data_IF_490481127629
#
_entry.id   IF_490481127629
#
_cell.length_a   1.000
_cell.length_b   1.000
_cell.length_c   1.000
_cell.angle_alpha   90.00
_cell.angle_beta   90.00
_cell.angle_gamma   90.00
#
_symmetry.space_group_name_H-M   'P 1'
#
loop_
_entity.id
_entity.type
_entity.pdbx_description
1 polymer ?
#
# COMPACT_ATOMS: atom_id res chain seq x y z
N UNK A 1 -0.92 -28.18 19.96
CA UNK A 1 -1.52 -26.61 21.64
C UNK A 1 -0.21 -26.69 21.95
N UNK A 2 0.92 -27.05 22.36
CA UNK A 2 2.08 -26.67 23.56
C UNK A 2 2.61 -26.12 23.02
N UNK A 3 2.86 -26.67 21.79
CA UNK A 3 4.07 -26.06 20.85
C UNK A 3 4.11 -24.50 20.50
N UNK A 4 2.54 -24.29 20.40
CA UNK A 4 1.91 -22.71 20.02
C UNK A 4 1.91 -22.24 20.65
N UNK A 5 1.40 -22.27 22.14
CA UNK A 5 1.62 -21.74 23.31
C UNK A 5 3.09 -20.92 23.66
N UNK A 6 4.06 -21.78 23.36
CA UNK A 6 4.92 -21.60 23.88
C UNK A 6 5.90 -20.86 22.94
N UNK A 7 5.39 -20.87 21.28
CA UNK A 7 6.15 -19.77 20.58
C UNK A 7 5.14 -18.18 20.50
N UNK A 8 3.88 -18.31 20.95
CA UNK A 8 3.51 -17.31 21.31
C UNK A 8 3.53 -16.47 22.91
N UNK A 9 4.48 -17.22 23.58
CA UNK A 9 4.66 -16.66 25.06
C UNK A 9 6.14 -16.17 24.29
N UNK A 10 6.91 -17.04 23.59
CA UNK A 10 8.36 -16.46 22.98
C UNK A 10 8.22 -14.94 21.98
N UNK A 11 7.50 -15.18 21.17
CA UNK A 11 7.12 -13.88 20.80
C UNK A 11 6.42 -12.35 21.53
N UNK A 12 5.75 -12.97 22.29
CA UNK A 12 5.71 -12.00 23.44
C UNK A 12 6.63 -11.21 24.69
N UNK A 13 7.66 -12.15 25.16
CA UNK A 13 8.60 -11.66 25.76
C UNK A 13 9.61 -11.17 25.23
N UNK A 14 9.99 -11.43 23.71
CA UNK A 14 10.69 -10.64 22.50
C UNK A 14 9.68 -9.13 22.33
N UNK A 15 8.71 -8.63 22.01
CA UNK A 15 7.84 -7.90 21.65
C UNK A 15 7.92 -6.65 23.20
N UNK A 16 8.40 -7.57 24.60
CA UNK A 16 8.12 -6.65 25.87
C UNK A 16 9.20 -6.32 26.23
N UNK A 17 10.69 -7.29 25.43
CA UNK A 17 11.98 -6.40 25.76
C UNK A 17 12.28 -5.64 25.03
N UNK A 18 11.92 -5.24 23.75
CA UNK A 18 11.95 -4.49 22.42
C UNK A 18 11.15 -3.22 22.98
N UNK A 19 10.12 -3.35 23.38
CA UNK A 19 9.43 -2.11 24.43
C UNK A 19 10.17 -1.64 25.02
N UNK A 20 10.25 -2.30 26.04
CA UNK A 20 11.72 -1.82 27.49
C UNK A 20 12.45 -1.01 27.26
N UNK A 21 13.20 -1.60 26.28
CA UNK A 21 14.68 -1.14 25.99
C UNK A 21 14.37 0.28 25.03
N UNK A 22 13.36 0.27 23.72
CA UNK A 22 12.72 1.29 23.11
C UNK A 22 12.63 2.58 24.52
N UNK A 23 11.49 2.31 25.34
CA UNK A 23 11.40 3.29 26.30
C UNK A 23 12.57 3.54 27.15
N UNK A 24 13.58 3.32 27.10
CA UNK A 24 15.13 3.33 27.70
C UNK A 24 15.78 4.28 27.08
N UNK A 25 15.80 3.69 25.40
CA UNK A 25 16.14 4.87 24.59
C UNK A 25 15.70 5.63 24.81
N UNK A 26 14.26 6.22 24.35
CA UNK A 26 13.35 7.51 24.43
C UNK A 26 14.20 8.21 25.61
N UNK A 27 14.13 7.58 26.88
CA UNK A 27 14.77 8.51 28.15
C UNK A 27 16.01 9.19 27.73
N UNK A 28 16.67 7.91 27.20
CA UNK A 28 18.10 8.49 27.37
C UNK A 28 18.59 9.40 26.29
N UNK A 29 17.79 9.75 24.89
CA UNK A 29 17.97 10.65 23.71
C UNK A 29 17.22 11.75 23.95
N UNK A 30 16.25 12.10 25.13
CA UNK A 30 15.49 13.13 25.72
C UNK A 30 16.55 14.00 26.05
N UNK A 31 17.32 13.20 27.08
CA UNK A 31 18.71 13.80 27.68
C UNK A 31 20.03 13.97 26.79
N UNK A 32 19.93 13.61 25.69
CA UNK A 32 21.75 13.45 25.71
C UNK A 32 22.09 13.65 24.16
N UNK A 33 20.66 14.00 23.71
CA UNK A 33 21.05 14.73 22.29
C UNK A 33 21.11 16.63 22.01
N UNK A 34 22.73 16.84 21.25
CA UNK A 34 22.68 17.66 21.34
C UNK A 34 22.41 19.22 20.43
N UNK A 35 21.08 18.67 20.39
CA UNK A 35 20.23 20.05 19.86
C UNK A 35 19.13 20.65 20.35
N UNK A 36 18.39 21.50 19.99
CA UNK A 36 17.40 22.57 20.86
C UNK A 36 16.41 21.64 21.86
N UNK A 37 15.67 21.89 22.86
CA UNK A 37 15.05 21.21 23.72
C UNK A 37 14.05 20.32 22.82
N UNK A 38 13.17 21.35 21.53
CA UNK A 38 12.04 20.43 21.01
C UNK A 38 12.60 20.10 20.10
N UNK A 39 13.93 20.07 19.22
CA UNK A 39 14.60 19.17 18.44
C UNK A 39 14.41 18.04 19.38
N UNK A 40 15.29 18.11 20.01
CA UNK A 40 15.60 16.43 21.11
C UNK A 40 14.11 16.14 21.32
N UNK A 41 13.52 16.60 21.43
CA UNK A 41 12.00 15.71 22.47
C UNK A 41 11.41 14.69 20.80
N UNK A 42 11.59 15.56 20.00
CA UNK A 42 10.94 15.21 18.77
C UNK A 42 11.82 14.12 17.93
N UNK A 43 12.94 14.45 18.05
CA UNK A 43 14.12 12.87 17.62
C UNK A 43 13.61 12.18 18.58
N UNK A 44 13.36 11.94 19.47
CA UNK A 44 13.74 11.50 20.71
C UNK A 44 12.06 10.42 20.22
N UNK A 45 11.13 11.16 19.84
CA UNK A 45 9.72 10.77 19.76
C UNK A 45 9.74 9.75 18.22
N UNK A 46 10.24 10.76 17.27
CA UNK A 46 11.02 9.64 16.15
C UNK A 46 11.39 8.26 16.69
N UNK A 47 12.50 8.33 17.07
CA UNK A 47 13.50 6.82 16.59
C UNK A 47 12.26 5.88 17.82
N UNK A 48 11.49 6.59 18.72
CA UNK A 48 10.86 5.69 19.78
C UNK A 48 9.49 5.15 18.87
N UNK A 49 8.50 5.81 17.81
CA UNK A 49 7.49 5.43 17.04
C UNK A 49 8.37 4.46 16.21
N UNK A 50 9.89 5.04 15.46
CA UNK A 50 10.42 4.13 14.51
C UNK A 50 10.68 3.12 14.85
N UNK A 51 11.09 2.71 15.89
CA UNK A 51 11.14 1.27 16.41
C UNK A 51 10.10 0.60 16.61
N UNK A 52 9.24 0.91 16.79
CA UNK A 52 7.87 0.00 17.72
C UNK A 52 7.25 0.05 15.80
N UNK A 53 7.28 0.67 14.96
CA UNK A 53 6.85 0.49 13.70
C UNK A 53 7.74 -0.64 12.93
N UNK A 54 9.13 -0.08 12.86
CA UNK A 54 9.69 -1.08 12.31
C UNK A 54 10.19 -2.46 12.58
N UNK A 55 9.74 -3.05 14.06
CA UNK A 55 10.04 -4.17 15.00
C UNK A 55 8.39 -4.78 14.82
N UNK A 56 7.27 -3.87 14.66
CA UNK A 56 6.25 -4.78 15.15
C UNK A 56 5.91 -5.36 16.71
N UNK A 57 6.80 -4.31 17.49
CA UNK A 57 6.96 -5.21 19.05
C UNK A 57 5.25 -4.28 19.76
N UNK A 58 4.51 -3.65 18.70
CA UNK A 58 3.12 -2.88 19.35
C UNK A 58 2.77 -2.87 17.66
N UNK A 59 1.54 -3.37 18.03
CA UNK A 59 0.71 -2.93 16.73
C UNK A 59 0.62 -1.71 16.00
N UNK A 60 1.14 -1.78 14.95
CA UNK A 60 1.52 -0.31 14.28
C UNK A 60 0.57 0.56 14.53
N UNK A 61 -1.47 0.41 14.55
CA UNK A 61 -2.42 1.17 14.93
C UNK A 61 -2.09 2.11 16.28
N UNK A 62 -1.61 0.75 17.22
CA UNK A 62 -1.57 1.39 18.49
C UNK A 62 -0.15 2.43 18.89
N UNK A 63 0.83 1.92 17.86
CA UNK A 63 1.76 2.93 17.73
C UNK A 63 1.40 3.86 16.96
N UNK A 64 0.56 4.33 16.01
CA UNK A 64 0.11 5.32 15.90
C UNK A 64 -0.67 6.57 16.50
N UNK A 65 -1.63 6.24 17.41
CA UNK A 65 -2.12 6.83 18.68
C UNK A 65 -1.27 7.20 19.29
N UNK A 66 -0.06 6.36 19.90
CA UNK A 66 1.22 6.87 20.76
C UNK A 66 1.33 8.63 20.25
N UNK A 67 1.95 8.64 18.54
CA UNK A 67 2.28 9.72 18.18
C UNK A 67 1.63 11.35 18.67
N UNK A 68 0.16 11.50 18.87
CA UNK A 68 -0.53 12.20 18.91
C UNK A 68 -0.09 12.76 20.76
N UNK A 69 -0.23 11.01 21.73
CA UNK A 69 -0.40 11.57 23.05
C UNK A 69 1.14 12.19 23.23
N UNK A 70 2.14 11.39 22.61
CA UNK A 70 3.32 11.67 23.08
C UNK A 70 4.19 13.28 23.14
N UNK A 71 3.32 13.19 21.75
CA UNK A 71 3.43 15.21 21.19
C UNK A 71 3.01 16.09 21.89
N UNK A 72 1.90 15.58 22.54
CA UNK A 72 0.86 16.54 23.10
C UNK A 72 1.63 16.74 24.57
N UNK A 73 2.04 15.39 25.38
CA UNK A 73 2.57 15.20 26.60
C UNK A 73 3.93 15.95 26.94
N UNK A 74 5.00 16.22 25.42
CA UNK A 74 5.75 16.30 25.37
C UNK A 74 5.80 18.30 25.34
N UNK A 75 4.89 18.53 24.94
CA UNK A 75 4.61 20.20 24.29
C UNK A 75 4.88 20.20 23.33
N UNK A 76 5.30 19.39 22.29
CA UNK A 76 5.43 19.63 20.97
C UNK A 76 4.36 20.26 20.12
N UNK A 77 2.93 19.70 20.27
CA UNK A 77 2.14 19.92 19.77
C UNK A 77 1.10 20.57 20.65
N UNK A 78 -0.12 21.08 19.83
CA UNK A 78 -1.47 21.08 20.60
C UNK A 78 -2.13 20.26 20.78
N UNK A 79 -3.43 19.96 21.34
CA UNK A 79 -4.36 18.76 20.97
C UNK A 79 -5.16 18.59 19.93
N UNK A 80 -5.64 19.73 19.75
CA UNK A 80 -6.66 20.41 18.61
C UNK A 80 -5.13 20.33 17.30
N UNK A 81 -4.34 20.44 17.58
CA UNK A 81 -3.78 20.10 16.04
C UNK A 81 -3.07 18.75 15.90
N UNK A 82 -2.59 18.24 16.55
CA UNK A 82 -2.27 16.43 16.96
C UNK A 82 -3.73 15.70 16.46
N UNK A 83 -4.56 16.27 16.47
CA UNK A 83 -6.26 15.24 16.55
C UNK A 83 -6.33 16.01 14.95
N UNK A 84 -6.43 16.74 14.69
CA UNK A 84 -6.89 17.63 13.46
C UNK A 84 -6.27 16.48 11.98
N UNK A 85 -5.03 16.25 11.98
CA UNK A 85 -4.71 14.93 11.14
C UNK A 85 -5.08 14.10 11.09
N UNK A 86 -6.15 13.52 11.76
CA UNK A 86 -6.53 11.66 12.06
C UNK A 86 -8.04 12.31 10.81
N UNK A 87 -8.03 13.75 10.64
CA UNK A 87 -9.16 14.00 9.86
C UNK A 87 -9.14 14.72 8.52
N UNK A 88 -7.84 14.54 8.09
CA UNK A 88 -7.15 14.94 6.79
C UNK A 88 -8.03 13.88 5.81
N UNK A 89 -8.58 15.24 4.76
CA UNK A 89 -9.41 14.68 3.51
C UNK A 89 -9.00 13.24 2.42
N UNK A 90 -7.93 13.08 3.06
CA UNK A 90 -7.22 11.88 2.47
C UNK A 90 -7.70 10.96 3.32
N UNK A 91 -7.82 10.68 4.09
CA UNK A 91 -8.25 9.66 5.52
C UNK A 91 -9.82 9.15 4.78
N UNK A 92 -10.91 9.85 4.86
CA UNK A 92 -11.93 10.22 4.08
C UNK A 92 -12.25 9.63 2.60
N UNK A 93 -11.59 9.97 1.68
CA UNK A 93 -11.14 9.28 0.83
C UNK A 93 -10.95 7.83 0.47
N UNK A 94 -9.97 7.18 1.09
CA UNK A 94 -9.51 5.36 1.90
C UNK A 94 -10.75 5.26 1.73
N UNK A 95 -11.62 5.75 3.23
CA UNK A 95 -12.70 5.21 3.77
C UNK A 95 -13.89 5.05 2.55
N UNK A 96 -14.38 5.72 1.75
CA UNK A 96 -14.63 5.49 0.92
C UNK A 96 -14.63 4.77 -0.37
N UNK A 97 -13.21 4.87 -0.25
CA UNK A 97 -12.54 3.44 -1.40
C UNK A 97 -12.95 1.92 -0.91
N UNK A 98 -12.97 2.23 0.57
CA UNK A 98 -12.99 0.46 1.32
C UNK A 98 -14.87 0.46 1.37
N UNK A 99 -15.12 1.62 1.37
CA UNK A 99 -16.78 1.22 0.95
C UNK A 99 -17.14 0.95 -0.05
N UNK A 100 -16.51 1.36 -1.14
CA UNK A 100 -17.07 0.79 -2.80
C UNK A 100 -16.41 -0.29 -2.88
N UNK A 101 -15.26 -0.82 -2.34
CA UNK A 101 -14.74 -2.43 -2.43
C UNK A 101 -15.27 -3.48 -1.50
N UNK A 102 -16.11 -2.79 -0.93
CA UNK A 102 -16.88 -3.69 0.06
C UNK A 102 -18.18 -3.87 -0.62
N UNK A 103 -19.31 -2.66 -0.94
CA UNK A 103 -19.90 -3.06 -1.98
C UNK A 103 -19.87 -3.97 -3.05
N UNK A 104 -18.60 -3.71 -3.68
CA UNK A 104 -17.91 -4.63 -5.09
C UNK A 104 -17.84 -6.03 -4.51
N UNK A 105 -17.79 -6.78 -3.06
CA UNK A 105 -17.17 -7.64 -2.42
C UNK A 105 -18.74 -8.40 -1.93
N UNK A 106 -19.59 -7.80 -1.35
CA UNK A 106 -20.83 -8.29 -1.08
C UNK A 106 -21.61 -8.95 -2.25
N UNK A 107 -21.50 -7.66 -3.29
CA UNK A 107 -22.44 -8.04 -4.73
C UNK A 107 -22.03 -9.09 -5.45
N UNK A 108 -20.20 -9.81 -5.01
CA UNK A 108 -19.89 -10.50 -5.70
C UNK A 108 -19.28 -10.09 -7.21
N UNK A 109 -19.14 -9.06 -7.22
CA UNK A 109 -19.14 -8.45 -8.49
C UNK A 109 -17.41 -8.41 -8.73
N UNK A 110 -16.48 -8.67 -8.20
CA UNK A 110 -15.20 -9.08 -8.02
C UNK A 110 -15.18 -10.46 -8.70
N UNK A 111 -15.80 -11.39 -8.22
CA UNK A 111 -16.28 -12.82 -8.66
C UNK A 111 -16.54 -13.06 -10.42
N UNK A 112 -17.85 -12.07 -10.29
CA UNK A 112 -18.41 -11.68 -11.50
C UNK A 112 -17.26 -11.25 -12.28
N UNK A 113 -16.44 -10.42 -12.36
CA UNK A 113 -15.37 -9.81 -13.05
C UNK A 113 -14.33 -10.85 -13.39
N UNK A 114 -13.76 -11.82 -12.44
CA UNK A 114 -12.97 -12.48 -12.64
C UNK A 114 -13.18 -13.47 -13.64
N UNK A 115 -14.68 -14.13 -12.82
CA UNK A 115 -15.41 -15.53 -13.55
C UNK A 115 -14.91 -14.84 -15.36
N UNK A 116 -15.79 -13.83 -15.87
CA UNK A 116 -15.97 -13.87 -17.03
C UNK A 116 -14.99 -13.59 -18.26
N UNK A 117 -13.60 -12.79 -17.35
CA UNK A 117 -12.46 -12.73 -17.97
C UNK A 117 -11.46 -14.15 -18.02
N UNK A 118 -11.64 -14.73 -17.24
CA UNK A 118 -11.10 -16.47 -17.17
C UNK A 118 -11.87 -17.02 -18.03
N UNK A 119 -13.27 -17.07 -18.15
CA UNK A 119 -13.58 -17.55 -19.52
C UNK A 119 -13.25 -17.24 -20.95
N UNK A 120 -12.59 -15.96 -21.00
CA UNK A 120 -12.08 -16.16 -22.41
C UNK A 120 -10.63 -16.55 -22.43
N UNK A 121 -10.17 -17.09 -21.47
CA UNK A 121 -8.51 -18.39 -21.65
C UNK A 121 -9.31 -19.17 -22.53
N UNK A 122 -10.35 -19.55 -22.96
CA UNK A 122 -10.46 -20.85 -23.62
C UNK A 122 -9.90 -22.16 -23.53
N UNK A 123 -9.82 -22.29 -22.09
CA UNK A 123 -8.95 -23.48 -21.15
C UNK A 123 -7.67 -23.57 -21.75
N UNK A 124 -6.91 -22.60 -21.89
CA UNK A 124 -5.41 -22.37 -22.79
C UNK A 124 -4.93 -21.98 -21.24
N UNK A 125 -3.84 -22.70 -20.52
CA UNK A 125 -3.28 -22.59 -18.99
C UNK A 125 -2.49 -21.15 -19.00
N UNK A 126 -1.88 -20.85 -20.22
CA UNK A 126 -1.21 -20.10 -20.37
C UNK A 126 -1.88 -18.59 -20.65
N UNK A 127 -3.13 -18.75 -21.33
CA UNK A 127 -3.92 -17.43 -20.97
C UNK A 127 -4.75 -17.08 -20.48
N UNK A 128 -5.10 -18.08 -19.56
CA UNK A 128 -5.77 -18.25 -17.96
C UNK A 128 -4.62 -17.38 -16.90
N UNK A 129 -3.43 -18.04 -16.66
CA UNK A 129 -1.99 -17.40 -15.91
C UNK A 129 -2.24 -15.37 -16.34
N UNK A 130 -1.74 -15.40 -17.52
CA UNK A 130 -1.91 -14.00 -17.77
C UNK A 130 -3.04 -12.99 -17.42
N UNK A 131 -4.72 -13.63 -18.03
CA UNK A 131 -5.90 -13.08 -17.57
C UNK A 131 -6.26 -12.96 -15.69
N UNK A 132 -5.35 -14.23 -15.25
CA UNK A 132 -5.22 -14.08 -13.53
C UNK A 132 -4.70 -12.94 -13.16
N UNK A 133 -3.41 -12.44 -13.63
CA UNK A 133 -2.59 -11.95 -13.08
C UNK A 133 -2.96 -10.48 -13.48
N UNK A 134 -3.65 -10.03 -14.93
CA UNK A 134 -4.43 -8.62 -15.34
C UNK A 134 -5.36 -8.89 -14.36
N UNK A 135 -6.25 -9.43 -13.81
CA UNK A 135 -7.51 -9.28 -13.47
C UNK A 135 -7.44 -9.05 -11.82
N UNK A 136 -6.04 -9.98 -11.28
CA UNK A 136 -5.74 -9.16 -10.41
C UNK A 136 -5.34 -8.02 -10.09
N UNK A 137 -4.35 -7.62 -11.09
CA UNK A 137 -3.69 -6.44 -10.42
C UNK A 137 -5.10 -5.14 -11.10
N UNK A 138 -5.72 -5.39 -11.90
CA UNK A 138 -7.52 -4.53 -12.19
C UNK A 138 -7.77 -4.51 -10.82
N UNK A 139 -8.47 -5.53 -9.97
CA UNK A 139 -9.11 -5.48 -9.01
C UNK A 139 -8.75 -4.89 -7.80
N UNK A 140 -7.08 -5.04 -7.43
CA UNK A 140 -6.01 -4.50 -6.68
C UNK A 140 -5.93 -2.99 -6.51
N UNK A 141 -6.13 -2.35 -7.95
CA UNK A 141 -6.38 -0.90 -7.89
C UNK A 141 -7.48 -0.02 -7.16
N UNK A 142 -8.25 -1.01 -6.92
CA UNK A 142 -9.58 -0.69 -6.33
C UNK A 142 -9.76 -1.39 -4.96
N UNK A 143 -9.36 -2.34 -4.86
CA UNK A 143 -9.78 -3.44 -3.41
C UNK A 143 -8.38 -3.41 -3.00
N UNK A 144 -8.62 -3.70 -1.08
CA UNK A 144 -7.29 -4.12 -0.59
C UNK A 144 -6.41 -5.20 -1.37
N UNK A 145 -5.25 -5.28 -1.19
CA UNK A 145 -3.86 -6.47 -2.28
C UNK A 145 -4.49 -7.74 -1.20
N UNK A 146 -4.62 -7.52 0.31
CA UNK A 146 -5.25 -8.86 0.83
C UNK A 146 -5.88 -9.46 -0.01
N UNK A 147 -7.70 -8.90 0.09
CA UNK A 147 -8.69 -9.49 -0.28
C UNK A 147 -8.51 -9.60 -1.37
N UNK A 148 -8.06 -9.18 -2.58
CA UNK A 148 -7.76 -10.07 -3.67
C UNK A 148 -7.05 -10.65 -4.25
N UNK A 149 -5.70 -10.93 -3.59
CA UNK A 149 -4.94 -12.54 -3.43
C UNK A 149 -5.89 -13.47 -2.84
N UNK A 150 -6.88 -12.99 -1.34
CA UNK A 150 -7.57 -14.62 -0.70
C UNK A 150 -8.65 -14.65 -1.74
N UNK A 151 -9.04 -13.85 -2.59
CA UNK A 151 -10.15 -14.04 -3.70
C UNK A 151 -9.53 -14.69 -5.09
N UNK A 152 -8.16 -14.17 -5.70
CA UNK A 152 -8.05 -14.99 -6.55
C UNK A 152 -7.50 -16.21 -6.53
N UNK A 153 -6.94 -16.97 -5.24
CA UNK A 153 -6.13 -17.90 -4.66
C UNK A 153 -7.25 -19.46 -5.02
N UNK A 154 -8.71 -19.12 -4.60
CA UNK A 154 -9.12 -20.05 -5.04
C UNK A 154 -9.81 -20.06 -6.57
N UNK A 155 -9.84 -19.07 -7.08
CA UNK A 155 -9.77 -19.50 -8.88
C UNK A 155 -8.73 -20.32 -9.32
N UNK A 156 -7.27 -20.04 -8.92
CA UNK A 156 -6.06 -20.36 -9.24
C UNK A 156 -5.96 -21.71 -9.06
N UNK A 157 -6.53 -22.44 -7.86
CA UNK A 157 -6.31 -23.61 -6.98
C UNK A 157 -7.48 -24.80 -8.00
N UNK A 158 -8.73 -23.87 -8.56
CA UNK A 158 -9.58 -24.65 -9.09
C UNK A 158 -8.69 -24.65 -10.62
N UNK A 159 -7.96 -24.09 -11.63
CA UNK A 159 -7.63 -24.29 -12.13
C UNK A 159 -6.11 -25.16 -12.48
N UNK A 160 -5.25 -25.11 -11.51
CA UNK A 160 -4.36 -25.78 -10.72
C UNK A 160 -4.77 -27.44 -10.35
N UNK A 161 -5.66 -27.20 -9.96
CA UNK A 161 -6.31 -28.75 -9.47
C UNK A 161 -6.18 -30.04 -10.45
N UNK A 162 -6.34 -29.52 -11.60
CA UNK A 162 -5.97 -30.49 -12.83
C UNK A 162 -4.60 -30.71 -13.03
N UNK A 163 -3.65 -30.39 -11.84
CA UNK A 163 -2.29 -30.73 -12.93
C UNK A 163 -1.61 -31.53 -11.60
N UNK A 164 -0.56 -32.51 -12.13
CA UNK A 164 -0.09 -33.05 -10.91
C UNK A 164 0.96 -32.31 -9.88
N UNK A 165 1.09 -32.18 -8.59
CA UNK A 165 1.86 -31.25 -8.12
C UNK A 165 3.30 -31.31 -7.74
N UNK A 166 3.49 -32.79 -7.90
CA UNK A 166 4.72 -33.08 -8.42
C UNK A 166 5.34 -33.03 -9.52
N UNK A 167 4.93 -32.87 -10.49
CA UNK A 167 5.40 -33.47 -11.77
C UNK A 167 5.07 -31.62 -12.30
N UNK A 168 4.22 -31.12 -12.13
CA UNK A 168 3.81 -29.19 -12.55
C UNK A 168 4.13 -28.39 -11.32
N UNK A 169 4.91 -28.66 -10.19
CA UNK A 169 5.50 -27.84 -9.56
C UNK A 169 5.60 -26.59 -9.60
N UNK A 170 6.73 -26.07 -10.34
CA UNK A 170 6.89 -25.07 -11.24
C UNK A 170 5.70 -24.39 -11.77
N UNK A 171 5.04 -24.85 -12.20
CA UNK A 171 3.19 -23.61 -13.03
C UNK A 171 2.65 -23.18 -11.47
N UNK A 172 2.77 -24.59 -10.38
CA UNK A 172 2.27 -23.87 -9.27
C UNK A 172 2.69 -22.65 -8.78
N UNK A 173 4.15 -22.93 -8.55
CA UNK A 173 5.02 -21.57 -8.32
C UNK A 173 4.52 -20.37 -8.90
N UNK A 174 4.68 -20.47 -10.06
CA UNK A 174 4.64 -19.55 -11.42
C UNK A 174 3.11 -18.51 -11.22
N UNK A 175 2.11 -19.56 -11.33
CA UNK A 175 0.68 -19.26 -10.72
C UNK A 175 0.43 -18.41 -9.57
N UNK A 176 0.86 -18.92 -8.48
CA UNK A 176 0.67 -18.54 -7.34
C UNK A 176 1.63 -17.01 -6.60
N UNK A 177 2.49 -17.01 -7.11
CA UNK A 177 3.63 -16.13 -7.11
C UNK A 177 3.11 -15.01 -7.77
N UNK A 178 2.56 -14.79 -8.74
CA UNK A 178 2.00 -14.41 -10.16
C UNK A 178 0.98 -13.37 -9.45
N UNK A 179 -0.40 -14.65 -8.49
CA UNK A 179 -1.00 -14.08 -8.26
C UNK A 179 -0.53 -12.63 -6.82
N UNK A 180 0.42 -13.19 -5.78
CA UNK A 180 1.05 -12.51 -4.78
C UNK A 180 1.09 -10.64 -5.47
N UNK A 181 2.01 -11.01 -6.18
CA UNK A 181 2.98 -9.87 -6.97
C UNK A 181 1.93 -8.89 -8.31
N UNK A 182 0.80 -10.08 -8.79
CA UNK A 182 -0.13 -8.98 -9.07
C UNK A 182 -0.45 -7.66 -8.47
N UNK A 183 -1.54 -8.63 -6.96
CA UNK A 183 -1.81 -7.84 -6.17
C UNK A 183 -1.29 -6.30 -5.63
N UNK A 184 -0.23 -6.96 -5.35
CA UNK A 184 1.25 -5.84 -4.60
C UNK A 184 1.73 -4.49 -5.69
N UNK A 185 1.31 -5.51 -7.22
CA UNK A 185 2.25 -4.30 -7.95
C UNK A 185 0.60 -3.46 -8.36
N UNK A 186 -0.48 -4.19 -8.66
CA UNK A 186 -2.09 -3.80 -9.52
C UNK A 186 -1.94 -2.32 -7.98
N UNK A 187 -1.92 -3.04 -6.66
CA UNK A 187 -2.35 -1.37 -5.77
C UNK A 187 -1.75 -0.09 -6.07
N UNK A 188 -0.41 -0.12 -6.77
CA UNK A 188 0.04 1.04 -7.01
C UNK A 188 -0.62 1.56 -8.29
N UNK A 189 -1.35 1.10 -9.18
CA UNK A 189 -1.90 1.63 -10.01
C UNK A 189 -2.97 2.78 -9.60
N UNK A 190 -3.71 2.82 -8.42
CA UNK A 190 -4.67 3.97 -8.18
C UNK A 190 -4.34 4.71 -6.62
N UNK A 191 -4.79 5.82 -6.33
CA UNK A 191 -4.35 6.03 -5.06
C UNK A 191 -4.83 5.45 -3.90
N UNK A 192 -6.12 4.72 -3.99
CA UNK A 192 -6.71 4.00 -3.22
C UNK A 192 -6.34 2.29 -2.94
N UNK A 193 -5.40 2.16 -3.94
CA UNK A 193 -5.25 0.53 -4.05
C UNK A 193 -4.42 -0.15 -3.10
N UNK A 194 -3.17 1.20 -2.50
CA UNK A 194 -2.56 0.65 -1.53
C UNK A 194 -2.05 1.68 -0.92
N UNK A 195 -1.87 1.73 0.93
CA UNK A 195 -1.83 2.55 1.84
C UNK A 195 -0.46 3.49 1.59
N UNK A 196 0.71 2.62 0.90
CA UNK A 196 1.37 4.09 1.39
C UNK A 196 1.63 5.08 -0.15
N UNK A 197 0.33 4.65 -1.04
CA UNK A 197 0.09 5.97 -1.83
C UNK A 197 -0.90 6.79 -1.27
N UNK A 198 -1.59 6.63 -0.18
CA UNK A 198 -2.51 7.58 0.46
C UNK A 198 -1.45 8.55 1.58
N UNK A 199 -0.77 7.87 1.97
CA UNK A 199 0.97 8.97 2.59
C UNK A 199 1.53 9.68 1.61
N UNK A 200 2.21 8.93 0.46
CA UNK A 200 3.20 10.35 -0.22
C UNK A 200 1.47 11.59 -0.61
N UNK A 201 0.29 10.74 -0.78
CA UNK A 201 -0.53 11.44 -1.59
C UNK A 201 -1.47 13.11 -0.59
N UNK A 202 -1.30 12.54 0.26
CA UNK A 202 -1.39 13.55 1.51
C UNK A 202 -0.25 14.46 1.47
N UNK A 203 0.81 14.17 2.50
CA UNK A 203 1.95 14.83 2.28
C UNK A 203 2.36 15.63 1.22
N UNK A 204 1.87 15.55 -0.14
CA UNK A 204 2.84 16.53 -1.21
C UNK A 204 1.39 16.93 -1.65
N UNK A 205 0.11 16.38 -1.55
CA UNK A 205 -1.23 17.34 -1.95
C UNK A 205 -1.63 16.86 -3.01
N UNK A 206 -1.27 15.79 -3.52
CA UNK A 206 -2.14 15.02 -4.86
C UNK A 206 -2.91 14.70 -5.04
N UNK A 207 -3.63 15.01 -5.84
CA UNK A 207 -5.17 14.28 -6.57
C UNK A 207 -5.05 12.79 -7.06
N UNK A 208 -6.05 12.28 -6.70
CA UNK A 208 -6.42 10.94 -7.76
C UNK A 208 -6.33 10.82 -8.38
N UNK A 209 -6.58 11.56 -9.41
CA UNK A 209 -6.08 11.77 -10.97
C UNK A 209 -4.38 11.83 -11.78
N UNK A 210 -3.76 12.42 -10.14
CA UNK A 210 -2.29 12.93 -10.49
C UNK A 210 -1.78 11.90 -10.10
N UNK A 211 -1.65 11.04 -8.57
CA UNK A 211 -0.90 9.73 -8.75
C UNK A 211 -1.35 8.84 -9.56
N UNK A 212 -2.69 8.65 -10.53
CA UNK A 212 -2.83 7.72 -11.24
C UNK A 212 -1.59 8.05 -12.89
N UNK A 213 -0.84 9.50 -12.78
CA UNK A 213 -0.16 9.62 -13.55
C UNK A 213 1.37 8.96 -13.39
N UNK A 214 1.59 8.90 -11.87
CA UNK A 214 2.82 8.50 -11.79
C UNK A 214 2.80 6.32 -11.57
N UNK A 215 1.72 5.75 -10.68
CA UNK A 215 1.11 5.06 -9.99
C UNK A 215 1.06 3.88 -11.40
N UNK A 216 -0.20 4.23 -12.58
CA UNK A 216 -0.06 3.50 -13.43
C UNK A 216 0.80 3.22 -14.79
N UNK A 217 1.86 4.36 -14.81
CA UNK A 217 2.58 3.61 -15.41
C UNK A 217 3.58 2.28 -14.86
N UNK A 218 4.36 2.81 -13.62
CA UNK A 218 5.24 1.73 -12.90
C UNK A 218 4.88 0.71 -12.41
N UNK A 219 3.12 0.36 -12.69
CA UNK A 219 2.20 -0.76 -12.50
C UNK A 219 2.33 -1.44 -13.72
N UNK A 220 1.96 -0.97 -14.99
CA UNK A 220 1.86 -1.24 -16.51
C UNK A 220 3.53 -2.12 -16.68
N UNK A 221 4.55 -1.20 -16.55
CA UNK A 221 6.17 -1.26 -17.13
C UNK A 221 6.49 -2.64 -15.88
N UNK A 222 5.88 -2.76 -14.47
CA UNK A 222 6.47 -3.78 -13.06
C UNK A 222 5.39 -5.11 -13.98
N UNK A 223 4.04 -5.09 -14.38
CA UNK A 223 3.30 -6.67 -14.85
C UNK A 223 4.04 -7.45 -15.79
N UNK A 224 4.57 -6.75 -17.11
CA UNK A 224 5.03 -7.53 -17.85
C UNK A 224 6.53 -8.25 -17.65
N UNK A 225 7.35 -7.47 -16.33
CA UNK A 225 8.60 -7.75 -16.11
C UNK A 225 8.55 -8.65 -14.37
N UNK A 226 7.45 -8.48 -14.14
CA UNK A 226 7.08 -9.72 -13.00
C UNK A 226 6.75 -10.93 -13.94
N UNK A 227 5.92 -11.01 -14.96
CA UNK A 227 5.84 -11.93 -15.21
C UNK A 227 6.85 -12.98 -16.16
N UNK A 228 8.45 -12.16 -16.72
CA UNK A 228 8.74 -12.42 -17.01
C UNK A 228 10.19 -13.46 -16.42
N UNK A 229 9.76 -12.38 -15.04
CA UNK A 229 11.25 -12.68 -14.25
C UNK A 229 10.33 -14.24 -13.28
N UNK A 230 9.35 -14.50 -13.19
CA UNK A 230 8.98 -15.83 -13.11
C UNK A 230 8.72 -16.51 -14.17
N UNK A 231 8.99 -16.44 -15.25
CA UNK A 231 8.93 -16.99 -16.27
C UNK A 231 10.20 -18.21 -16.26
N UNK A 232 10.88 -17.09 -16.06
CA UNK A 232 12.82 -17.43 -16.54
C UNK A 232 13.14 -18.17 -15.54
N UNK A 233 12.61 -17.53 -14.31
CA UNK A 233 12.72 -18.39 -12.70
C UNK A 233 12.30 -19.58 -13.31
N UNK A 234 11.52 -19.99 -13.04
CA UNK A 234 10.47 -21.52 -13.12
C UNK A 234 10.43 -22.00 -14.29
N UNK A 235 10.17 -21.35 -15.07
CA UNK A 235 9.94 -22.13 -16.45
C UNK A 235 8.49 -23.00 -16.67
N UNK A 236 7.74 -22.43 -15.96
CA UNK A 236 6.32 -23.10 -16.31
C UNK A 236 5.86 -24.09 -17.55
N UNK A 237 5.44 -24.94 -17.28
CA UNK A 237 4.55 -25.66 -18.58
C UNK A 237 3.27 -25.55 -18.51
N UNK A 238 3.04 -25.36 -19.73
CA UNK A 238 1.38 -24.78 -20.01
C UNK A 238 0.89 -25.78 -21.28
N UNK A 239 1.24 -26.71 -21.30
CA UNK A 239 1.25 -27.76 -22.53
C UNK A 239 -0.34 -28.22 -22.48
N UNK A 240 -1.06 -28.11 -20.98
CA UNK A 240 -2.32 -28.12 -20.37
C UNK A 240 -3.80 -27.72 -21.14
N UNK A 241 -4.84 -27.98 -21.79
CA UNK A 241 -5.88 -27.23 -21.56
C UNK A 241 -6.52 -27.98 -20.70
N UNK A 242 -7.64 -26.93 -20.15
CA UNK A 242 -8.55 -27.55 -18.91
C UNK A 242 -9.65 -26.93 -19.02
N UNK A 243 -10.66 -27.48 -18.56
CA UNK A 243 -12.21 -28.07 -19.11
C UNK A 243 -12.22 -26.57 -18.03
N UNK A 244 -13.45 -25.54 -18.59
CA UNK A 244 -14.03 -24.49 -17.57
C UNK A 244 -15.07 -24.60 -16.86
N UNK A 245 -15.58 -24.56 -15.61
CA UNK A 245 -16.32 -24.65 -15.46
C UNK A 245 -16.66 -23.57 -14.17
N UNK A 246 -16.91 -22.28 -14.42
CA UNK A 246 -17.24 -21.56 -13.83
C UNK A 246 -18.56 -20.84 -13.37
N UNK A 247 -18.92 -20.75 -11.90
CA UNK A 247 -20.48 -20.16 -11.39
C UNK A 247 -20.57 -19.24 -12.17
N UNK A 248 -21.78 -19.71 -12.54
CA UNK A 248 -22.80 -18.34 -13.65
C UNK A 248 -23.04 -16.98 -12.30
N UNK A 249 -22.88 -16.28 -12.43
CA UNK A 249 -23.01 -14.90 -11.32
C UNK A 249 -23.98 -13.92 -12.21
N UNK A 250 -25.30 -14.01 -12.10
CA UNK A 250 -26.17 -13.48 -12.79
C UNK A 250 -25.86 -12.06 -12.70
N UNK A 251 -26.54 -10.77 -13.33
CA UNK A 251 -26.26 -9.29 -13.31
C UNK A 251 -28.02 -9.25 -12.69
N UNK A 252 -28.19 -8.99 -11.40
CA UNK A 252 -29.05 -8.53 -10.43
C UNK A 252 -29.22 -7.15 -10.70
N UNK A 253 -30.53 -6.31 -10.35
CA UNK A 253 -30.78 -5.08 -10.43
C UNK A 253 -29.60 -4.15 -9.30
N UNK A 254 -29.50 -4.71 -8.20
CA UNK A 254 -28.66 -4.27 -7.30
C UNK A 254 -26.76 -4.32 -7.60
N UNK A 255 -26.59 -5.21 -8.23
CA UNK A 255 -25.19 -5.64 -8.95
C UNK A 255 -25.02 -4.30 -10.23
N UNK A 256 -25.99 -4.39 -11.23
CA UNK A 256 -25.80 -3.10 -11.97
C UNK A 256 -25.51 -2.17 -11.28
N UNK A 257 -27.03 -1.79 -10.08
CA UNK A 257 -26.74 -0.37 -9.26
C UNK A 257 -25.19 -0.38 -9.11
N UNK A 258 -24.70 -1.29 -8.39
CA UNK A 258 -23.17 -0.98 -8.13
C UNK A 258 -22.34 -0.51 -8.78
N UNK A 259 -22.39 -1.36 -9.96
CA UNK A 259 -21.23 -1.12 -11.34
C UNK A 259 -21.54 0.03 -11.74
N UNK A 260 -22.51 1.06 -11.75
CA UNK A 260 -22.94 2.18 -11.65
C UNK A 260 -22.57 3.13 -10.83
N UNK A 261 -22.64 2.87 -9.68
CA UNK A 261 -21.80 3.66 -8.54
C UNK A 261 -20.52 4.15 -8.65
N UNK A 262 -19.85 2.31 -8.77
CA UNK A 262 -18.53 2.33 -9.34
C UNK A 262 -18.33 3.38 -10.47
N UNK A 263 -18.26 3.02 -11.02
CA UNK A 263 -18.21 4.16 -12.86
C UNK A 263 -18.41 5.17 -12.50
N UNK A 264 -19.27 5.75 -12.02
CA UNK A 264 -19.58 7.21 -11.68
C UNK A 264 -18.54 7.62 -10.74
N UNK A 265 -18.52 7.18 -9.47
CA UNK A 265 -17.42 7.26 -8.73
C UNK A 265 -15.50 7.20 -9.13
N UNK A 266 -14.98 6.09 -9.91
CA UNK A 266 -14.32 6.67 -10.96
C UNK A 266 -13.83 7.40 -11.85
N UNK A 267 -15.12 7.54 -12.28
CA UNK A 267 -14.82 8.74 -13.58
C UNK A 267 -14.85 10.10 -12.95
N UNK A 268 -15.58 10.34 -11.35
CA UNK A 268 -15.64 11.26 -10.82
C UNK A 268 -13.92 11.59 -10.17
N UNK A 269 -13.32 10.89 -9.79
CA UNK A 269 -12.03 10.86 -9.39
C UNK A 269 -11.29 11.43 -10.46
N UNK A 270 -11.34 10.05 -11.50
CA UNK A 270 -10.37 10.41 -12.61
C UNK A 270 -10.50 12.06 -13.70
N UNK A 271 -11.54 12.48 -13.80
CA UNK A 271 -11.62 13.59 -14.23
C UNK A 271 -11.85 14.33 -13.69
N UNK A 272 -11.62 14.92 -12.04
CA UNK A 272 -12.29 15.56 -11.03
C UNK A 272 -11.68 17.19 -11.65
N UNK A 273 -10.52 17.37 -11.88
CA UNK A 273 -9.94 18.42 -12.56
C UNK A 273 -10.46 19.18 -13.50
N UNK A 274 -11.90 18.00 -14.60
CA UNK A 274 -13.08 18.64 -15.40
C UNK A 274 -13.95 19.28 -15.05
N UNK A 275 -14.51 18.33 -14.20
CA UNK A 275 -15.60 17.19 -13.12
C UNK A 275 -16.30 19.00 -12.67
N UNK A 276 -14.73 19.60 -11.39
CA UNK A 276 -15.12 20.04 -10.18
C UNK A 276 -16.04 21.63 -10.81
N UNK A 277 -14.89 22.18 -10.90
CA UNK A 277 -15.18 23.26 -12.41
C UNK A 277 -16.49 23.45 -12.53
N UNK A 278 -16.63 22.94 -13.03
CA UNK A 278 -18.51 22.43 -14.24
C UNK A 278 -19.36 22.36 -13.18
N UNK A 279 -19.42 21.36 -11.85
CA UNK A 279 -20.36 21.43 -10.37
C UNK A 279 -20.52 22.67 -10.27
N UNK A 280 -19.02 22.84 -9.72
CA UNK A 280 -18.55 24.19 -8.98
C UNK A 280 -19.75 25.30 -9.61
N UNK A 281 -19.59 25.54 -10.38
CA UNK A 281 -20.73 26.85 -11.64
C UNK A 281 -21.72 26.52 -11.55
N UNK A 282 -22.39 25.25 -12.14
CA UNK A 282 -23.33 24.60 -11.71
C UNK A 282 -24.76 24.79 -10.42
N UNK A 283 -23.38 24.97 -9.18
CA UNK A 283 -23.94 25.24 -7.66
C UNK A 283 -24.00 26.41 -7.41
N UNK A 284 -23.51 27.02 -8.42
CA UNK A 284 -23.31 28.74 -8.24
C UNK A 284 -22.30 28.82 -7.12
N UNK A 285 -21.53 28.06 -6.50
CA UNK A 285 -19.91 28.16 -6.01
C UNK A 285 -19.13 29.73 -6.30
N UNK A 286 -18.96 29.94 -5.69
CA UNK A 286 -17.47 31.15 -6.22
C UNK A 286 -16.00 30.53 -6.47
N UNK A 287 -15.44 29.11 -5.78
CA UNK A 287 -14.31 28.69 -6.15
C UNK A 287 -14.90 27.03 -6.25
N UNK A 288 -13.77 26.60 -6.69
CA UNK A 288 -13.70 24.95 -6.37
C UNK A 288 -14.20 24.52 -5.48
N UNK A 289 -15.17 23.56 -5.39
CA UNK A 289 -14.88 22.05 -4.31
C UNK A 289 -13.84 22.09 -3.64
N UNK A 290 -13.32 22.29 -2.66
CA UNK A 290 -12.22 21.82 -1.76
C UNK A 290 -12.40 20.17 -2.06
N UNK A 291 -11.30 19.39 -1.39
CA UNK A 291 -10.78 17.95 -1.27
C UNK A 291 -12.52 17.21 -2.07
N UNK A 292 -12.37 17.55 -3.37
CA UNK A 292 -13.32 16.95 -4.25
C UNK A 292 -13.51 15.42 -4.84
N UNK A 293 -12.10 14.83 -4.38
CA UNK A 293 -11.86 13.56 -4.45
C UNK A 293 -12.78 12.90 -3.46
N UNK A 294 -12.48 13.45 -2.25
CA UNK A 294 -13.27 12.84 -0.89
C UNK A 294 -14.44 13.03 -0.49
N UNK A 295 -15.18 14.50 -1.43
CA UNK A 295 -16.69 14.51 -1.31
C UNK A 295 -17.34 13.35 -1.96
N UNK A 296 -16.71 13.40 -3.33
CA UNK A 296 -16.87 12.36 -4.05
C UNK A 296 -17.03 10.86 -3.95
N UNK A 297 -16.22 10.42 -3.04
CA UNK A 297 -15.87 9.11 -1.92
C UNK A 297 -17.04 8.86 -0.80
N UNK A 298 -17.55 10.23 -0.01
CA UNK A 298 -18.19 10.04 0.88
C UNK A 298 -19.71 9.93 0.13
N UNK A 299 -19.92 10.93 -0.78
CA UNK A 299 -21.32 10.46 -1.81
C UNK A 299 -21.44 9.14 -2.10
N UNK A 300 -20.19 8.43 -2.52
CA UNK A 300 -20.14 7.20 -3.06
C UNK A 300 -20.69 6.57 -1.71
N UNK A 301 -20.05 6.23 -0.51
CA UNK A 301 -20.53 5.91 0.78
C UNK A 301 -22.05 6.09 1.12
N UNK A 302 -22.41 7.22 1.31
CA UNK A 302 -23.90 7.60 1.31
C UNK A 302 -24.91 6.89 0.67
N UNK A 303 -24.45 6.96 -0.58
CA UNK A 303 -25.63 6.31 -2.21
C UNK A 303 -25.27 4.87 -1.42
N UNK A 304 -24.60 3.89 -1.36
CA UNK A 304 -24.66 2.45 -1.27
C UNK A 304 -25.12 2.39 0.03
N UNK A 305 -25.09 3.31 1.59
CA UNK A 305 -26.13 2.89 2.55
C UNK A 305 -27.30 2.73 2.31
N UNK A 306 -27.79 4.42 1.11
CA UNK A 306 -29.30 4.40 1.02
C UNK A 306 -29.73 3.69 0.13
N UNK A 307 -28.89 3.03 -0.62
CA UNK A 307 -29.40 2.20 -1.61
C UNK A 307 -29.82 0.60 -1.09
N UNK A 308 -29.40 0.47 0.29
CA UNK A 308 -29.23 -0.86 1.03
C UNK A 308 -28.24 -2.00 0.11
N UNK A 309 -27.42 -1.52 -0.89
CA UNK A 309 -26.50 -2.14 -1.43
C UNK A 309 -25.28 -3.05 -0.21
N UNK A 310 -24.92 -2.27 0.32
CA UNK A 310 -24.03 -2.91 1.71
C UNK A 310 -24.95 -1.86 3.06
N UNK A 311 -25.37 -2.74 4.26
CA UNK A 311 -25.25 -2.20 5.67
C UNK A 311 -24.11 -1.38 5.89
N UNK A 312 -24.40 0.07 6.91
CA UNK A 312 -23.04 0.54 7.63
C UNK A 312 -22.02 -0.72 8.23
N UNK A 313 -23.02 -1.67 8.59
CA UNK A 313 -22.09 -2.48 9.80
C UNK A 313 -21.37 -3.22 8.43
N UNK A 314 -21.37 -3.83 7.82
CA UNK A 314 -20.85 -4.34 6.02
C UNK A 314 -19.87 -3.55 5.77
N UNK A 315 -20.07 -2.14 5.91
CA UNK A 315 -18.80 -1.04 5.25
C UNK A 315 -17.71 -1.11 6.77
N UNK A 316 -18.14 -0.83 7.90
CA UNK A 316 -17.54 -0.96 9.17
C UNK A 316 -16.36 -1.99 9.24
N UNK A 317 -17.12 -2.95 8.83
CA UNK A 317 -16.20 -3.99 9.02
C UNK A 317 -15.36 -4.57 7.74
N UNK A 318 -15.69 -3.82 6.99
CA UNK A 318 -14.74 -3.41 5.42
C UNK A 318 -13.66 -2.81 5.41
N UNK A 319 -14.19 -1.68 6.98
CA UNK A 319 -12.79 -0.97 6.71
C UNK A 319 -11.66 -1.17 7.28
N UNK A 320 -10.53 -0.91 6.64
CA UNK A 320 -9.12 -1.11 7.44
C UNK A 320 -9.22 0.23 8.19
N UNK A 321 -9.30 0.30 9.25
CA UNK A 321 -9.30 1.31 10.58
C UNK A 321 -8.17 1.33 10.52
N UNK A 322 -7.32 0.50 11.07
CA UNK A 322 -5.27 0.49 11.35
C UNK A 322 -4.84 1.47 10.68
N UNK A 323 -5.17 1.18 8.79
CA UNK A 323 -4.77 2.09 8.01
C UNK A 323 -5.23 3.42 8.05
N UNK A 324 -6.48 3.81 8.47
CA UNK A 324 -6.77 5.12 8.20
C UNK A 324 -6.29 5.53 9.94
N UNK A 325 -5.95 5.23 10.44
CA UNK A 325 -5.15 5.72 12.22
C UNK A 325 -4.07 5.60 12.12
N UNK A 326 -2.85 5.20 11.18
CA UNK A 326 -2.03 5.30 10.99
C UNK A 326 -1.27 6.25 9.98
N UNK A 327 -2.19 6.35 9.29
CA UNK A 327 -2.17 8.00 8.08
C UNK A 327 -2.06 9.33 9.13
N UNK A 328 -3.41 9.09 10.15
CA UNK A 328 -3.43 10.35 11.38
C UNK A 328 -2.08 10.26 11.76
N UNK A 329 -1.35 9.44 12.38
CA UNK A 329 -0.47 9.53 12.99
C UNK A 329 1.11 9.72 12.45
N UNK A 330 1.15 9.20 10.96
CA UNK A 330 2.10 9.80 10.20
C UNK A 330 2.02 11.38 10.24
N UNK A 331 0.90 12.10 9.50
CA UNK A 331 0.76 13.07 9.56
C UNK A 331 0.91 14.05 10.67
N UNK A 332 0.83 13.47 11.85
CA UNK A 332 0.81 13.93 12.94
C UNK A 332 2.39 14.16 13.24
N UNK A 333 2.80 13.28 13.47
CA UNK A 333 4.50 12.56 13.60
C UNK A 333 5.69 13.76 12.73
N UNK A 334 5.06 13.75 11.04
CA UNK A 334 5.62 14.64 10.07
C UNK A 334 5.47 16.55 10.51
N UNK A 335 4.33 16.63 10.80
CA UNK A 335 4.23 18.23 11.30
C UNK A 335 4.90 18.04 12.78
N UNK A 336 4.46 17.56 13.81
CA UNK A 336 6.05 17.49 14.84
C UNK A 336 7.25 17.60 14.42
N UNK A 337 8.21 16.57 13.47
CA UNK A 337 9.63 17.21 12.82
C UNK A 337 9.42 18.10 12.22
N UNK A 338 8.15 18.69 11.30
CA UNK A 338 8.72 20.15 10.12
C UNK A 338 8.90 21.16 11.48
N UNK A 339 7.56 21.25 12.27
CA UNK A 339 7.31 22.43 13.22
C UNK A 339 8.48 22.62 14.19
N UNK A 340 9.78 20.97 14.80
CA UNK A 340 10.61 21.76 15.60
C UNK A 340 12.32 21.49 14.84
N UNK A 341 11.93 21.53 13.84
CA UNK A 341 12.77 21.72 12.91
C UNK A 341 14.12 20.04 13.16
N UNK A 342 13.29 19.10 13.53
CA UNK A 342 14.06 18.12 13.61
C UNK A 342 14.24 17.66 12.60
N UNK A 343 13.52 17.41 11.33
CA UNK A 343 13.28 17.22 10.06
C UNK A 343 14.80 17.83 9.26
N UNK A 344 14.91 18.76 9.78
CA UNK A 344 16.02 19.73 8.91
C UNK A 344 17.70 19.21 9.52
N UNK A 345 17.44 19.09 10.93
CA UNK A 345 18.61 18.30 11.73
C UNK A 345 19.04 17.23 11.32
N UNK A 346 17.87 16.13 9.98
CA UNK A 346 18.09 15.02 9.69
C UNK A 346 18.48 15.01 8.58
N UNK A 347 17.67 15.85 7.49
CA UNK A 347 17.99 15.97 6.38
C UNK A 347 19.30 16.71 6.24
N UNK A 348 20.22 17.67 6.83
CA UNK A 348 21.30 18.10 7.16
C UNK A 348 22.13 17.53 7.05
N UNK A 349 22.23 16.49 8.09
CA UNK A 349 23.04 14.86 8.37
C UNK A 349 23.02 14.08 6.90
N UNK A 350 22.15 13.99 6.51
CA UNK A 350 21.87 12.92 5.56
C UNK A 350 22.85 13.67 3.93
N UNK A 351 22.69 15.71 3.97
CA UNK A 351 23.12 15.65 2.63
C UNK A 351 24.76 15.77 2.95
N UNK A 352 25.32 15.65 3.95
CA UNK A 352 26.70 15.89 4.55
C UNK A 352 27.34 14.50 3.74
N UNK A 353 26.65 13.49 4.05
CA UNK A 353 26.94 12.26 3.41
C UNK A 353 26.72 12.00 1.93
N UNK A 354 25.99 12.59 1.47
CA UNK A 354 25.39 12.41 -0.21
C UNK A 354 25.74 13.97 -0.97
N UNK A 355 26.16 14.94 -0.48
CA UNK A 355 26.91 16.14 -0.85
C UNK A 355 28.12 15.59 -2.25
N UNK A 356 27.52 16.51 -3.52
CA UNK A 356 28.13 15.99 -4.51
C UNK A 356 27.54 14.51 -5.02
N UNK A 357 26.44 13.38 -4.97
CA UNK A 357 26.54 12.91 -5.64
C UNK A 357 25.53 12.94 -6.92
N UNK A 358 25.68 12.43 -7.72
CA UNK A 358 24.78 12.40 -9.03
C UNK A 358 23.11 11.72 -8.65
N UNK A 359 21.92 12.93 -8.61
CA UNK A 359 21.05 12.19 -8.44
C UNK A 359 19.95 10.90 -8.87
N UNK A 360 20.77 10.02 -10.08
CA UNK A 360 20.42 9.04 -10.48
C UNK A 360 20.60 7.86 -9.36
N UNK A 361 22.00 8.40 -8.28
CA UNK A 361 22.88 7.55 -7.64
C UNK A 361 21.78 7.64 -6.57
N UNK A 362 21.60 8.75 -6.36
CA UNK A 362 20.58 9.03 -4.69
C UNK A 362 19.38 8.16 -4.90
N UNK A 363 18.45 8.29 -6.07
CA UNK A 363 17.44 7.65 -6.08
C UNK A 363 17.45 6.32 -6.04
N UNK A 364 18.67 5.49 -7.12
CA UNK A 364 19.20 4.10 -6.67
C UNK A 364 19.20 3.50 -4.87
N UNK A 365 20.06 4.44 -4.60
CA UNK A 365 20.28 3.93 -3.10
C UNK A 365 19.33 3.88 -2.37
N UNK A 366 17.93 5.17 -2.33
CA UNK A 366 16.67 5.63 -1.71
C UNK A 366 15.67 4.07 -1.96
N UNK A 367 15.71 3.90 -3.39
CA UNK A 367 15.05 3.03 -4.10
C UNK A 367 15.46 1.66 -3.69
N UNK A 368 16.87 0.97 -3.26
CA UNK A 368 17.36 0.10 -3.05
C UNK A 368 17.07 0.22 -1.28
N UNK A 369 16.95 1.01 -0.97
CA UNK A 369 17.16 1.11 0.70
C UNK A 369 15.46 0.85 1.06
N UNK A 370 14.11 1.46 0.75
CA UNK A 370 12.96 0.99 1.12
C UNK A 370 12.30 -0.13 0.47
N UNK A 371 13.05 -0.79 -0.85
CA UNK A 371 12.54 -1.70 -1.18
C UNK A 371 13.03 -3.06 -0.52
N UNK A 372 14.22 -3.17 0.54
CA UNK A 372 14.81 -4.30 0.83
C UNK A 372 14.17 -3.86 2.51
N UNK A 373 13.78 -2.34 2.96
CA UNK A 373 13.48 -2.94 4.56
C UNK A 373 12.15 -3.02 3.96
N UNK A 374 11.38 -3.06 3.48
CA UNK A 374 9.81 -3.13 3.63
C UNK A 374 9.54 -4.80 3.06
N UNK A 375 10.55 -5.68 3.42
CA UNK A 375 10.88 -7.21 3.26
C UNK A 375 10.32 -7.24 4.59
N UNK A 376 11.16 -6.75 5.48
CA UNK A 376 11.02 -6.87 7.13
C UNK A 376 10.22 -6.16 7.77
N UNK A 377 9.46 -5.41 7.39
CA UNK A 377 8.65 -4.31 7.91
C UNK A 377 7.22 -4.03 7.29
N UNK A 378 6.41 -3.27 7.91
CA UNK A 378 5.22 -3.00 7.11
C UNK A 378 5.24 -1.98 6.41
N UNK A 379 4.70 -2.64 4.77
CA UNK A 379 4.94 -1.17 3.84
C UNK A 379 4.51 0.36 4.53
N UNK A 380 3.21 0.04 5.28
CA UNK A 380 2.53 1.27 5.62
C UNK A 380 2.85 1.97 6.31
N UNK A 381 3.71 1.51 7.45
CA UNK A 381 4.43 1.97 8.48
C UNK A 381 5.56 2.45 7.83
N UNK A 382 6.38 1.67 6.98
CA UNK A 382 7.94 2.59 6.59
C UNK A 382 7.35 3.32 5.53
N UNK A 383 6.71 3.60 4.96
CA UNK A 383 5.97 4.68 4.16
C UNK A 383 5.58 6.18 4.64
N UNK A 384 4.79 5.74 5.79
CA UNK A 384 4.06 6.93 7.13
C UNK A 384 5.66 7.17 7.69
N UNK A 385 6.65 6.51 8.27
CA UNK A 385 8.16 6.80 8.46
C UNK A 385 8.24 7.80 7.55
N UNK A 386 8.87 7.40 6.07
CA UNK A 386 9.97 7.67 5.15
C UNK A 386 9.79 8.58 4.80
N UNK A 387 8.19 8.89 4.04
CA UNK A 387 7.91 9.84 3.39
C UNK A 387 8.35 11.03 3.83
N UNK A 388 7.93 11.67 4.95
CA UNK A 388 7.95 12.65 5.65
C UNK A 388 9.50 13.19 5.68
N UNK A 389 10.40 12.69 5.98
CA UNK A 389 11.68 12.34 6.09
C UNK A 389 12.65 12.19 4.93
N UNK A 390 12.15 12.01 3.92
CA UNK A 390 12.71 12.05 2.28
C UNK A 390 12.21 13.38 1.51
N UNK A 391 11.04 13.58 1.83
CA UNK A 391 10.29 14.93 1.46
C UNK A 391 11.69 16.41 2.17
N UNK A 392 11.93 16.05 3.37
CA UNK A 392 12.89 17.15 4.13
C UNK A 392 13.96 17.11 3.43
N UNK A 393 14.21 15.99 3.01
CA UNK A 393 15.78 15.30 2.21
C UNK A 393 15.61 16.09 0.98
N UNK A 394 15.09 15.98 0.26
CA UNK A 394 14.83 16.53 -1.17
C UNK A 394 14.71 18.13 -0.81
N UNK A 395 13.90 18.99 0.21
CA UNK A 395 14.13 20.19 0.08
C UNK A 395 15.53 20.43 0.49
N UNK A 396 15.91 20.15 1.42
CA UNK A 396 17.63 20.31 1.82
C UNK A 396 18.63 19.80 0.81
N UNK A 397 18.74 19.19 -0.04
CA UNK A 397 19.05 18.97 -1.56
C UNK A 397 19.09 19.94 -2.42
N UNK A 398 17.70 20.82 -2.36
CA UNK A 398 17.04 21.92 -3.44
C UNK A 398 16.83 21.02 -4.48
N UNK A 399 16.35 19.58 -4.43
CA UNK A 399 15.75 18.87 -5.17
C UNK A 399 13.80 18.79 -5.29
N UNK A 400 13.06 18.17 -6.56
CA UNK A 400 11.69 18.30 -6.09
C UNK A 400 11.60 16.93 -5.21
N UNK A 401 10.67 17.48 -4.48
CA UNK A 401 10.28 16.66 -2.73
C UNK A 401 9.47 15.04 -3.62
N UNK A 402 8.93 15.45 -5.00
CA UNK A 402 7.73 14.69 -5.69
C UNK A 402 9.03 13.42 -5.65
N UNK A 403 10.22 13.37 -6.13
CA UNK A 403 10.94 12.30 -6.65
C UNK A 403 11.17 11.73 -5.78
N UNK A 404 11.82 12.04 -4.41
CA UNK A 404 11.89 10.97 -2.98
C UNK A 404 10.57 10.39 -2.48
N UNK A 405 9.36 11.06 -2.47
CA UNK A 405 8.46 10.83 -1.91
C UNK A 405 7.66 9.50 -2.73
N UNK A 406 7.96 10.06 -4.06
CA UNK A 406 7.67 8.45 -4.76
C UNK A 406 8.28 7.63 -5.06
N UNK A 407 9.42 7.48 -4.71
CA UNK A 407 10.49 6.16 -4.72
C UNK A 407 10.44 5.66 -3.19
N UNK A 408 9.85 6.37 -2.00
CA UNK A 408 9.41 6.07 -1.34
C UNK A 408 8.08 4.86 -1.27
N UNK A 409 7.40 5.91 -1.62
CA UNK A 409 5.69 5.58 -1.82
C UNK A 409 5.79 4.46 -2.28
N UNK A 410 6.49 4.03 -3.90
CA UNK A 410 5.68 3.23 -4.70
C UNK A 410 6.94 2.06 -4.08
N UNK A 411 8.17 2.36 -3.82
CA UNK A 411 9.06 1.07 -3.03
C UNK A 411 8.75 0.75 -1.98
N UNK A 412 8.04 1.10 -0.95
CA UNK A 412 7.20 0.71 -0.29
C UNK A 412 6.43 -0.37 -0.33
N UNK A 413 6.00 -0.55 -1.78
CA UNK A 413 4.62 -1.60 -2.34
C UNK A 413 5.55 -2.81 -3.08
N UNK A 414 6.81 -2.75 -3.02
CA UNK A 414 7.84 -4.10 -3.57
C UNK A 414 8.65 -4.52 -2.74
N UNK A 415 7.74 -5.59 -2.03
CA UNK A 415 8.02 -6.64 -1.13
C UNK A 415 7.39 -7.94 -0.90
N UNK A 416 8.69 -8.57 -2.57
CA UNK A 416 8.30 -9.85 -3.17
C UNK A 416 9.04 -11.18 -2.42
N UNK A 417 10.29 -11.28 -1.64
CA UNK A 417 10.86 -12.14 -1.05
C UNK A 417 10.55 -12.76 -0.18
N UNK A 418 9.55 -12.58 0.82
CA UNK A 418 9.23 -13.10 2.10
C UNK A 418 7.95 -13.64 2.38
N UNK A 419 7.53 -14.55 2.88
CA UNK A 419 6.33 -14.79 2.83
C UNK A 419 5.12 -13.58 4.42
N UNK A 420 6.19 -12.95 5.04
CA UNK A 420 5.89 -12.51 6.10
C UNK A 420 5.98 -10.60 5.70
N UNK A 421 6.58 -10.36 4.39
CA UNK A 421 6.57 -9.21 3.88
C UNK A 421 5.20 -8.43 3.53
N UNK A 422 3.96 -9.57 3.04
CA UNK A 422 2.83 -8.73 2.69
C UNK A 422 1.84 -9.78 2.83
N UNK A 423 1.00 -9.47 3.17
CA UNK A 423 -0.70 -10.49 3.40
C UNK A 423 -0.85 -11.36 2.23
N UNK A 424 -0.90 -10.96 1.04
CA UNK A 424 -0.76 -11.25 -0.66
C UNK A 424 0.32 -12.85 -0.52
N UNK A 425 1.52 -12.21 -0.07
CA UNK A 425 2.46 -13.28 -0.14
C UNK A 425 2.26 -14.51 1.11
N UNK A 426 1.92 -14.06 2.15
CA UNK A 426 1.46 -15.29 3.31
C UNK A 426 0.59 -16.16 2.83
N UNK A 427 -0.67 -15.54 2.08
CA UNK A 427 -1.90 -15.92 1.72
C UNK A 427 -1.69 -17.52 0.84
N UNK A 428 -0.44 -16.76 -0.43
CA UNK A 428 -0.18 -18.16 -1.15
C UNK A 428 0.44 -18.65 -0.80
N UNK A 429 1.58 -18.52 0.12
CA UNK A 429 2.48 -19.18 1.27
C UNK A 429 2.11 -20.09 1.88
N UNK A 430 0.44 -20.04 2.47
CA UNK A 430 -0.22 -20.45 3.51
C UNK A 430 -0.89 -21.94 2.61
N UNK A 431 -0.91 -22.02 1.10
CA UNK A 431 -1.21 -23.11 0.46
C UNK A 431 -0.36 -24.55 1.04
N UNK A 432 0.73 -24.47 1.15
CA UNK A 432 1.59 -25.38 1.41
C UNK A 432 2.28 -25.75 0.26
N UNK A 433 2.30 -25.16 -0.89
CA UNK A 433 2.22 -25.36 -2.36
C UNK A 433 3.78 -24.86 -2.61
N UNK A 434 4.29 -23.95 -1.86
CA UNK A 434 5.44 -22.98 -2.36
C UNK A 434 6.84 -22.90 -0.99
N UNK A 435 8.14 -23.21 -1.48
CA UNK A 435 8.85 -22.94 -0.62
C UNK A 435 9.31 -21.59 -0.08
N UNK A 436 9.63 -21.19 1.06
CA UNK A 436 9.89 -19.84 1.02
C UNK A 436 11.43 -19.73 0.27
N UNK A 437 12.40 -20.68 -0.44
CA UNK A 437 13.32 -20.07 -0.93
C UNK A 437 13.24 -20.02 -2.66
N UNK A 438 11.78 -20.54 -2.87
CA UNK A 438 11.57 -19.61 -4.41
C UNK A 438 11.14 -18.93 -4.27
N UNK A 439 10.20 -18.22 -3.11
CA UNK A 439 9.82 -16.63 -3.05
C UNK A 439 11.15 -15.77 -3.24
N UNK A 440 11.90 -16.54 -1.94
CA UNK A 440 13.27 -15.82 -2.16
C UNK A 440 14.55 -15.61 -3.66
N UNK A 441 14.36 -16.68 -4.21
CA UNK A 441 14.30 -16.18 -5.61
C UNK A 441 13.61 -15.55 -6.67
N UNK A 442 12.56 -15.81 -6.67
CA UNK A 442 11.96 -14.51 -7.32
C UNK A 442 12.19 -13.38 -7.55
N UNK A 443 11.49 -13.23 -5.90
CA UNK A 443 11.59 -11.72 -5.51
C UNK A 443 12.62 -11.26 -5.41
N UNK A 444 13.91 -11.63 -5.13
CA UNK A 444 15.71 -10.83 -4.90
C UNK A 444 15.50 -10.29 -6.80
N UNK A 445 15.07 -11.27 -7.80
CA UNK A 445 15.35 -10.39 -9.08
C UNK A 445 14.51 -9.61 -9.55
N UNK A 446 13.37 -9.50 -8.90
CA UNK A 446 12.14 -8.51 -9.15
C UNK A 446 12.33 -7.30 -8.29
N UNK A 447 13.07 -6.89 -6.98
CA UNK A 447 13.10 -6.28 -6.52
C UNK A 447 14.76 -5.36 -6.98
N UNK A 448 15.20 -6.28 -7.76
CA UNK A 448 16.50 -5.37 -8.24
C UNK A 448 16.00 -4.98 -9.56
N UNK A 449 14.97 -5.37 -9.81
CA UNK A 449 14.42 -5.06 -11.46
C UNK A 449 13.58 -3.48 -11.18
N UNK A 450 13.11 -3.81 -10.07
CA UNK A 450 11.85 -2.41 -9.17
C UNK A 450 12.90 -1.47 -8.80
N UNK A 451 14.17 -1.91 -8.44
CA UNK A 451 15.23 -0.65 -7.74
C UNK A 451 15.47 0.32 -9.34
N UNK A 452 15.77 -0.59 -10.29
CA UNK A 452 16.16 0.34 -11.89
C UNK A 452 15.18 0.58 -12.11
N UNK A 453 13.54 0.14 -12.11
CA UNK A 453 12.78 0.72 -12.95
C UNK A 453 12.23 2.23 -12.06
N UNK A 454 12.30 2.32 -10.89
CA UNK A 454 11.89 3.31 -10.09
C UNK A 454 12.84 4.00 -9.89
N UNK A 455 13.91 3.67 -9.50
CA UNK A 455 15.16 4.64 -9.24
C UNK A 455 15.57 5.66 -10.69
N UNK A 456 15.12 4.95 -12.38
CA UNK A 456 15.75 5.29 -13.08
C UNK A 456 14.21 6.16 -13.61
N UNK A 457 12.83 5.77 -13.46
CA UNK A 457 11.68 7.14 -13.47
C UNK A 457 12.21 8.13 -12.79
N UNK A 458 12.47 7.65 -11.82
CA UNK A 458 12.62 8.97 -10.89
C UNK A 458 13.48 10.14 -11.20
N UNK A 459 14.98 9.39 -11.51
CA UNK A 459 15.03 10.23 -12.43
C UNK A 459 15.15 11.14 -13.60
N UNK A 460 14.49 10.23 -14.28
CA UNK A 460 14.46 11.38 -15.80
C UNK A 460 12.89 11.92 -15.32
N UNK A 461 11.97 11.83 -14.36
CA UNK A 461 10.85 12.23 -14.76
C UNK A 461 10.15 12.97 -13.54
N UNK A 462 11.06 12.94 -12.13
CA UNK A 462 10.14 13.17 -10.93
C UNK A 462 11.35 14.33 -10.15
N UNK A 463 12.65 14.11 -10.63
CA UNK A 463 13.59 14.52 -10.20
C UNK A 463 14.26 16.29 -11.37
#
# INVERSE_FOLDING_TARGET
>A
MDTDLNAIKKVNTRNNLIFIADVVLFFILLNTLPFTPEANKSLALLVFIAILWLTEALHVTVTALLVPILGILLGLVKSKEALAAFADPTIFLFFGGFALATALHIQNLDRLIANKIMAMSYGKLSVAAIYLFAVTAFLSMWMSNTATAAMMLPLAMGILSKLDPKRDHNTYVFVLLGIAYSASIGGMGTLVGSPPNGIVATQLGISFAEWMKYGLPIMLILMPLMIGVLYVVFRPKFDLQFEQSFEKIDLTPTRILTLIIFALTATGWIFSSKINPALSSLLGLQSKIASFDTIIALIATAVICITRIATWKQIQEGTEWGVLFLFGGGLTLSAILGNTGASKIMADGIVAFIEGGHYYIIGLIVATFIIFLTEFTSNTASAALLVPIFISIAEALNIQSLGLALIIGLGASCAFMLPVATPPNAIVFGTGMLKQTEMVKAGFWLNIICVFVIGTIGYLFWF
#
